data_IF_264534399030
#
_entry.id   IF_264534399030
#
_cell.length_a   1.000
_cell.length_b   1.000
_cell.length_c   1.000
_cell.angle_alpha   90.00
_cell.angle_beta   90.00
_cell.angle_gamma   90.00
#
_symmetry.space_group_name_H-M   'P 1'
#
loop_
_entity.id
_entity.type
_entity.pdbx_description
1 polymer ?
#
# COMPACT_ATOMS: atom_id res chain seq x y z
N UNK A 1 -19.37 27.12 -1.24
CA UNK A 1 -18.50 26.21 -1.47
C UNK A 1 -19.57 25.35 -1.53
N UNK A 2 -20.28 24.99 -2.82
CA UNK A 2 -21.51 23.99 -2.70
C UNK A 2 -21.40 23.31 -4.36
N UNK A 3 -21.27 24.12 -5.10
CA UNK A 3 -21.73 23.41 -6.79
C UNK A 3 -20.89 22.31 -6.78
N UNK A 4 -19.24 22.46 -6.77
CA UNK A 4 -18.63 21.24 -6.64
C UNK A 4 -19.11 20.04 -6.11
N UNK A 5 -19.01 20.20 -4.53
CA UNK A 5 -19.91 19.32 -3.95
C UNK A 5 -21.08 18.80 -4.34
N UNK A 6 -21.81 19.29 -4.67
CA UNK A 6 -23.64 18.79 -5.26
C UNK A 6 -23.60 18.28 -6.78
N UNK A 7 -22.27 18.72 -7.46
CA UNK A 7 -21.89 18.15 -8.89
C UNK A 7 -21.39 16.67 -8.51
N UNK A 8 -20.32 16.79 -7.70
CA UNK A 8 -20.31 14.73 -7.22
C UNK A 8 -20.91 13.69 -6.68
N UNK A 9 -21.66 14.64 -5.63
CA UNK A 9 -22.67 13.39 -5.31
C UNK A 9 -23.72 13.19 -6.46
N UNK A 10 -24.26 13.99 -7.30
CA UNK A 10 -24.79 13.65 -8.37
C UNK A 10 -24.28 12.64 -9.40
N UNK A 11 -23.06 12.54 -9.55
CA UNK A 11 -22.21 11.77 -10.44
C UNK A 11 -22.00 10.50 -9.80
N UNK A 12 -22.11 10.19 -8.40
CA UNK A 12 -21.68 9.14 -7.88
C UNK A 12 -23.45 8.66 -8.11
N UNK A 13 -24.45 9.33 -7.62
CA UNK A 13 -25.90 8.76 -7.63
C UNK A 13 -25.71 7.66 -9.18
N UNK A 14 -25.42 9.03 -10.17
CA UNK A 14 -25.65 7.92 -11.73
C UNK A 14 -25.57 7.34 -11.78
N UNK A 15 -23.89 7.07 -11.03
CA UNK A 15 -23.19 5.59 -11.82
C UNK A 15 -23.97 4.49 -10.62
N UNK A 16 -23.89 4.64 -9.21
CA UNK A 16 -24.88 3.84 -8.77
C UNK A 16 -26.21 3.53 -9.59
N UNK A 17 -27.31 3.89 -10.03
CA UNK A 17 -28.18 3.87 -10.68
C UNK A 17 -28.07 2.99 -11.87
N UNK A 18 -26.95 3.74 -12.62
CA UNK A 18 -26.68 2.93 -13.90
C UNK A 18 -26.27 1.47 -13.33
N UNK A 19 -25.57 0.94 -12.93
CA UNK A 19 -24.97 -0.06 -12.05
C UNK A 19 -26.34 -1.09 -11.95
N UNK A 20 -27.00 -0.31 -11.04
CA UNK A 20 -28.37 -1.15 -10.32
C UNK A 20 -29.08 -1.54 -11.47
N UNK A 21 -29.33 -0.54 -12.34
CA UNK A 21 -30.40 -1.14 -13.50
C UNK A 21 -29.93 -1.76 -14.34
N UNK A 22 -28.41 -2.08 -14.39
CA UNK A 22 -27.48 -3.21 -15.26
C UNK A 22 -27.69 -4.65 -14.80
N UNK A 23 -27.27 -4.71 -13.07
CA UNK A 23 -27.24 -5.79 -12.52
C UNK A 23 -28.70 -6.32 -11.57
N UNK A 24 -29.64 -5.13 -11.33
CA UNK A 24 -31.18 -5.71 -11.04
C UNK A 24 -32.37 -4.35 -11.83
N UNK A 25 -32.19 -5.10 -13.05
CA UNK A 25 -33.65 -4.14 -13.84
C UNK A 25 -34.68 -4.49 -13.77
N UNK A 26 -35.34 -5.36 -12.67
CA UNK A 26 -36.62 -5.32 -11.75
C UNK A 26 -36.80 -4.30 -10.71
N UNK A 27 -35.58 -3.64 -10.15
CA UNK A 27 -35.75 -3.21 -9.00
C UNK A 27 -35.91 -1.77 -9.45
N UNK A 28 -36.80 -0.67 -8.77
CA UNK A 28 -37.48 0.07 -8.73
C UNK A 28 -36.93 1.75 -7.78
N UNK A 29 -36.97 2.61 -7.95
CA UNK A 29 -36.70 3.76 -7.09
C UNK A 29 -37.24 3.68 -5.88
N UNK A 30 -37.09 3.51 -4.70
CA UNK A 30 -37.68 3.80 -3.49
C UNK A 30 -38.75 2.46 -3.43
N UNK A 31 -38.56 1.50 -4.02
CA UNK A 31 -38.53 0.05 -3.02
C UNK A 31 -37.33 -0.90 -2.41
N UNK A 32 -37.80 -1.72 -1.58
CA UNK A 32 -36.82 -2.37 -0.88
C UNK A 32 -35.38 -3.18 -1.45
N UNK A 33 -35.97 -3.74 -2.76
CA UNK A 33 -34.86 -4.35 -3.60
C UNK A 33 -33.85 -3.57 -4.35
N UNK A 34 -34.52 -1.84 -4.67
CA UNK A 34 -33.47 -1.10 -5.21
C UNK A 34 -32.83 -0.37 -3.71
N UNK A 35 -32.85 -0.28 -2.72
CA UNK A 35 -32.57 0.01 -1.37
C UNK A 35 -30.89 -1.01 -1.25
N UNK A 36 -31.89 -2.69 -1.50
CA UNK A 36 -30.60 -3.77 -1.38
C UNK A 36 -29.79 -3.26 -2.36
N UNK A 37 -30.12 -2.97 -3.20
CA UNK A 37 -28.89 -3.35 -4.79
C UNK A 37 -28.03 -2.09 -4.61
N UNK A 38 -28.86 -0.70 -3.98
CA UNK A 38 -27.70 0.14 -3.43
C UNK A 38 -27.03 0.30 -2.65
N UNK A 39 -27.19 -0.72 -1.76
CA UNK A 39 -26.30 -1.63 -0.77
C UNK A 39 -25.41 -2.23 -1.01
N UNK A 40 -24.93 -2.93 -2.10
CA UNK A 40 -24.25 -4.44 -3.06
C UNK A 40 -23.47 -3.27 -3.52
N UNK A 41 -23.78 -2.17 -4.35
CA UNK A 41 -23.17 -1.89 -4.77
C UNK A 41 -22.12 -0.86 -3.83
N UNK A 42 -22.25 -0.42 -2.70
CA UNK A 42 -21.31 0.15 -2.31
C UNK A 42 -20.33 -0.66 -1.55
N UNK A 43 -20.62 -2.04 -1.34
CA UNK A 43 -20.05 -3.30 -0.90
C UNK A 43 -18.75 -3.63 -1.93
N UNK A 44 -19.77 -3.20 -3.33
CA UNK A 44 -18.80 -3.39 -4.47
C UNK A 44 -17.72 -2.31 -4.93
N UNK A 45 -18.06 -1.33 -4.31
CA UNK A 45 -17.03 -0.26 -4.80
C UNK A 45 -15.95 -0.37 -3.68
N UNK A 46 -16.41 -0.46 -2.56
CA UNK A 46 -15.25 -0.22 -1.03
C UNK A 46 -14.39 -1.94 -1.75
N UNK A 47 -15.00 -3.24 -2.01
CA UNK A 47 -14.06 -4.28 -2.52
C UNK A 47 -13.16 -3.62 -3.96
N UNK A 48 -13.70 -3.37 -4.82
CA UNK A 48 -12.51 -2.38 -5.84
C UNK A 48 -11.73 -1.30 -5.58
N UNK A 49 -12.26 -0.48 -4.13
CA UNK A 49 -10.92 0.11 -3.76
C UNK A 49 -9.72 -0.38 -2.97
N UNK A 50 -10.67 -1.35 -2.21
CA UNK A 50 -9.25 -2.50 -1.29
C UNK A 50 -8.59 -2.96 -2.79
N UNK A 51 -9.20 -3.64 -3.73
CA UNK A 51 -8.56 -4.38 -4.56
C UNK A 51 -7.56 -3.84 -5.71
N UNK A 52 -8.06 -2.10 -5.67
CA UNK A 52 -6.81 -1.19 -6.19
C UNK A 52 -5.59 -0.89 -5.76
N UNK A 53 -5.81 -0.47 -4.07
CA UNK A 53 -5.24 -0.39 -3.00
C UNK A 53 -4.03 -1.45 -3.19
N UNK A 54 -4.50 -2.78 -3.21
CA UNK A 54 -3.48 -4.10 -3.36
C UNK A 54 -2.95 -3.91 -4.69
N UNK A 55 -3.14 -3.86 -5.52
CA UNK A 55 -2.40 -3.84 -6.92
C UNK A 55 -1.38 -2.75 -6.55
N UNK A 56 -1.75 -1.17 -6.43
CA UNK A 56 -0.79 -0.09 -6.26
C UNK A 56 0.31 -1.19 -5.21
N UNK A 57 -0.11 -1.58 -4.34
CA UNK A 57 0.87 -2.02 -3.44
C UNK A 57 1.94 -3.02 -4.41
N UNK A 58 1.34 -3.88 -4.35
CA UNK A 58 2.30 -4.82 -5.48
C UNK A 58 3.44 -4.11 -6.76
N UNK A 59 2.98 -3.48 -6.86
CA UNK A 59 3.19 -2.94 -7.86
C UNK A 59 4.45 -1.75 -7.20
N UNK A 60 4.07 -1.35 -6.11
CA UNK A 60 5.12 -0.81 -5.56
C UNK A 60 6.18 -0.93 -4.45
N UNK A 61 5.95 -2.51 -4.45
CA UNK A 61 6.99 -3.64 -3.70
C UNK A 61 8.08 -3.89 -5.23
N UNK A 62 7.51 -4.13 -6.64
CA UNK A 62 8.34 -4.15 -7.59
C UNK A 62 9.56 -3.29 -7.93
N UNK A 63 9.03 -1.91 -7.08
CA UNK A 63 10.09 -0.91 -7.03
C UNK A 63 10.83 -0.82 -6.17
N UNK A 64 11.32 -2.02 -5.52
CA UNK A 64 12.04 -1.82 -4.27
C UNK A 64 13.70 -1.68 -5.14
N UNK A 65 13.55 -2.83 -5.42
CA UNK A 65 14.84 -2.86 -6.05
C UNK A 65 15.68 -1.84 -6.92
N UNK A 66 15.01 -0.61 -7.69
CA UNK A 66 15.24 -0.13 -8.19
C UNK A 66 15.33 1.21 -7.83
N UNK A 67 14.94 1.52 -6.59
CA UNK A 67 14.71 2.75 -5.45
C UNK A 67 15.95 2.05 -4.30
N UNK A 68 16.43 1.03 -3.90
CA UNK A 68 17.93 0.63 -3.59
C UNK A 68 19.03 0.62 -4.32
N UNK A 69 18.80 1.03 -5.85
CA UNK A 69 20.05 1.53 -6.57
C UNK A 69 19.66 2.57 -6.62
N UNK A 70 19.10 3.39 -6.86
CA UNK A 70 19.05 5.14 -6.83
C UNK A 70 19.07 5.41 -5.26
N UNK A 71 18.84 5.27 -4.51
CA UNK A 71 19.61 5.08 -2.81
C UNK A 71 21.00 5.50 -3.18
N UNK A 72 21.72 4.07 -3.25
CA UNK A 72 23.10 3.75 -3.54
C UNK A 72 24.02 4.94 -4.39
N UNK A 73 23.33 5.11 -5.72
CA UNK A 73 23.97 5.87 -5.94
C UNK A 73 23.92 7.76 -5.49
N UNK A 74 23.08 7.71 -4.85
CA UNK A 74 23.01 9.09 -4.04
C UNK A 74 24.07 9.08 -3.04
N UNK A 75 24.07 7.79 -2.48
CA UNK A 75 25.55 7.85 -1.40
C UNK A 75 26.80 7.75 -2.19
N UNK A 76 27.05 6.63 -3.34
CA UNK A 76 28.25 7.74 -3.97
C UNK A 76 28.49 8.52 -4.28
N UNK A 77 27.37 9.50 -4.98
CA UNK A 77 27.39 10.83 -4.90
C UNK A 77 27.94 11.68 -3.83
N UNK A 78 27.50 11.46 -2.98
CA UNK A 78 27.86 11.66 -1.69
C UNK A 78 28.99 11.57 -0.94
N UNK A 79 29.78 10.62 -1.05
CA UNK A 79 30.95 10.39 -1.07
C UNK A 79 32.07 11.23 -1.48
N UNK A 80 31.75 11.36 -3.09
CA UNK A 80 32.75 11.99 -4.56
C UNK A 80 32.51 13.38 -3.52
N UNK A 81 31.51 14.17 -2.79
CA UNK A 81 31.47 15.63 -2.21
C UNK A 81 32.27 15.87 -1.22
N UNK A 82 32.74 14.41 0.11
CA UNK A 82 33.17 14.41 0.97
C UNK A 82 34.45 14.60 0.69
N UNK A 83 35.32 14.54 -0.57
CA UNK A 83 36.25 14.98 -1.06
C UNK A 83 37.27 16.16 -1.07
N UNK A 84 35.30 17.46 -1.07
CA UNK A 84 35.86 18.93 -2.01
C UNK A 84 35.18 19.73 -0.93
N UNK A 85 34.38 19.50 -0.07
CA UNK A 85 32.91 19.96 0.66
C UNK A 85 32.58 19.58 2.40
N UNK A 86 33.28 20.38 3.16
CA UNK A 86 32.48 20.13 4.49
C UNK A 86 32.32 19.16 5.14
N UNK A 87 33.27 17.78 5.18
CA UNK A 87 33.26 16.18 5.24
C UNK A 87 32.15 16.39 6.38
N UNK A 88 32.29 16.63 7.55
CA UNK A 88 31.25 16.44 8.32
C UNK A 88 29.24 17.43 8.19
N UNK A 89 29.45 17.56 6.74
CA UNK A 89 27.80 18.26 6.74
C UNK A 89 27.47 17.22 5.84
N UNK A 90 28.50 16.55 4.86
CA UNK A 90 27.82 15.60 3.89
C UNK A 90 27.98 14.24 4.71
N UNK A 91 28.42 14.16 5.56
CA UNK A 91 28.45 13.02 6.53
C UNK A 91 26.98 12.46 7.64
N UNK A 92 26.86 13.83 7.86
CA UNK A 92 25.54 14.17 8.44
C UNK A 92 24.38 13.98 7.48
N UNK A 93 24.05 14.37 5.88
CA UNK A 93 23.21 14.38 5.47
C UNK A 93 23.13 12.39 4.43
N UNK A 94 24.89 12.06 4.69
CA UNK A 94 24.58 10.82 4.38
C UNK A 94 24.11 9.68 5.38
N UNK A 95 23.88 9.83 6.71
CA UNK A 95 23.06 10.04 7.82
C UNK A 95 22.32 9.68 7.42
N UNK A 96 21.37 10.63 7.26
CA UNK A 96 20.02 11.29 7.19
C UNK A 96 19.69 10.24 6.03
N UNK A 97 20.26 9.81 5.02
CA UNK A 97 19.73 9.31 3.58
C UNK A 97 19.67 8.20 4.29
N UNK A 98 20.51 7.64 4.71
CA UNK A 98 20.70 5.85 5.15
C UNK A 98 19.47 5.86 6.48
N UNK A 99 19.20 6.55 7.34
CA UNK A 99 17.81 5.86 7.93
C UNK A 99 16.73 6.26 7.22
N UNK A 100 16.78 7.35 6.43
CA UNK A 100 15.38 7.35 5.59
C UNK A 100 14.76 6.08 4.78
N UNK A 101 16.35 5.34 4.17
CA UNK A 101 16.38 4.57 3.31
C UNK A 101 15.89 2.97 3.71
N UNK A 102 16.30 3.07 5.02
CA UNK A 102 15.81 2.14 6.12
C UNK A 102 14.41 2.32 6.57
N UNK A 103 14.04 3.33 7.20
CA UNK A 103 13.27 3.51 7.17
C UNK A 103 11.49 3.21 6.02
N UNK A 104 12.36 3.74 4.73
CA UNK A 104 11.39 3.06 3.94
C UNK A 104 11.30 1.69 3.70
N UNK A 105 11.94 1.37 3.24
CA UNK A 105 12.26 -0.14 3.35
C UNK A 105 12.23 -1.49 4.47
N UNK A 106 11.71 -1.02 5.84
CA UNK A 106 11.38 -1.70 6.87
C UNK A 106 9.60 -1.31 6.96
N UNK A 107 9.12 0.01 6.35
CA UNK A 107 7.45 -0.08 5.97
C UNK A 107 7.09 -0.75 4.95
N UNK A 108 8.06 -0.84 3.73
CA UNK A 108 7.54 -2.08 2.43
C UNK A 108 7.64 -3.42 3.25
N UNK A 109 8.18 -3.56 4.02
CA UNK A 109 8.26 -5.15 4.51
C UNK A 109 7.12 -5.09 5.69
N UNK A 110 7.39 -4.34 6.56
CA UNK A 110 6.32 -4.72 7.30
C UNK A 110 4.92 -4.72 6.49
N UNK A 111 4.78 -3.77 5.40
CA UNK A 111 2.83 -3.51 4.42
C UNK A 111 3.31 -4.90 4.22
N UNK A 112 4.38 -5.56 3.63
CA UNK A 112 4.14 -7.19 2.60
C UNK A 112 3.84 -8.25 3.38
N UNK A 113 4.26 -8.41 5.00
CA UNK A 113 4.30 -9.28 5.78
C UNK A 113 2.89 -9.04 6.24
N UNK A 114 2.09 -7.94 6.06
CA UNK A 114 0.76 -7.64 6.75
C UNK A 114 -0.34 -7.93 5.35
N UNK A 115 -0.19 -7.61 4.40
CA UNK A 115 -1.16 -7.47 3.24
C UNK A 115 -0.95 -8.20 2.43
N UNK A 116 0.02 -9.18 2.46
CA UNK A 116 0.86 -9.76 0.94
C UNK A 116 0.81 -11.40 1.62
N UNK A 117 -0.27 -12.02 1.21
CA UNK A 117 0.18 -13.87 2.17
C UNK A 117 1.70 -14.25 1.38
N UNK A 118 1.86 -14.39 0.28
CA UNK A 118 3.18 -14.99 -0.40
C UNK A 118 3.82 -14.29 0.35
N UNK A 119 4.58 -13.23 0.35
CA UNK A 119 5.96 -12.86 1.27
C UNK A 119 5.29 -13.33 2.75
N UNK A 120 4.13 -13.05 3.63
CA UNK A 120 4.05 -13.88 5.02
C UNK A 120 4.84 -15.19 4.87
N UNK A 121 4.53 -15.77 4.14
CA UNK A 121 4.66 -17.36 3.66
C UNK A 121 5.92 -17.60 3.92
N UNK A 122 6.39 -16.50 2.73
CA UNK A 122 7.77 -16.59 2.75
C UNK A 122 8.66 -16.28 4.15
N UNK A 123 8.67 -15.42 4.46
CA UNK A 123 8.91 -15.05 6.23
C UNK A 123 8.81 -16.00 6.96
N UNK A 124 7.58 -16.97 7.21
CA UNK A 124 7.64 -18.32 8.15
C UNK A 124 8.19 -19.48 7.50
N UNK A 125 8.49 -19.31 6.44
CA UNK A 125 9.48 -20.47 6.17
C UNK A 125 11.08 -20.29 6.75
N UNK A 126 11.30 -18.70 6.64
CA UNK A 126 12.60 -18.46 6.43
C UNK A 126 12.89 -18.16 8.04
N UNK A 127 12.08 -18.06 9.18
CA UNK A 127 11.80 -17.65 10.42
C UNK A 127 12.27 -18.38 10.93
N UNK A 128 12.29 -20.03 11.29
CA UNK A 128 13.52 -20.96 11.38
C UNK A 128 14.55 -20.71 11.59
N UNK A 129 15.01 -19.87 10.72
CA UNK A 129 16.72 -19.31 10.28
C UNK A 129 16.99 -17.87 11.18
N UNK A 130 15.74 -17.59 10.81
CA UNK A 130 15.91 -15.60 11.24
C UNK A 130 15.64 -15.57 12.87
N UNK A 131 14.80 -16.66 13.63
CA UNK A 131 14.76 -16.09 15.07
C UNK A 131 15.15 -17.16 16.30
N UNK A 132 16.24 -16.86 16.54
CA UNK A 132 17.23 -17.95 17.62
C UNK A 132 16.07 -18.14 18.69
N UNK A 133 15.41 -17.37 19.21
CA UNK A 133 14.38 -17.86 20.45
C UNK A 133 13.18 -18.79 20.14
N UNK A 134 12.95 -19.96 20.78
CA UNK A 134 12.36 -21.41 19.76
C UNK A 134 10.82 -20.88 20.84
N UNK A 135 10.69 -19.71 21.61
CA UNK A 135 9.50 -19.37 22.04
C UNK A 135 8.69 -18.63 20.70
N UNK A 136 9.64 -17.38 20.68
CA UNK A 136 9.12 -16.48 19.39
C UNK A 136 9.05 -17.34 18.32
N UNK A 137 9.55 -18.11 18.05
CA UNK A 137 9.29 -19.21 16.72
C UNK A 137 7.89 -19.69 17.13
N UNK A 138 7.47 -20.11 18.34
CA UNK A 138 5.90 -20.70 18.63
C UNK A 138 5.11 -19.76 18.55
N UNK A 139 5.54 -18.75 18.64
CA UNK A 139 4.35 -17.91 18.66
C UNK A 139 3.96 -17.54 17.17
N UNK A 140 4.92 -16.59 16.30
CA UNK A 140 4.79 -17.10 14.77
C UNK A 140 4.21 -17.27 14.32
N UNK A 141 4.86 -19.00 14.06
CA UNK A 141 3.74 -20.21 13.77
C UNK A 141 2.40 -20.50 14.52
N UNK A 142 1.86 -19.59 15.17
CA UNK A 142 0.88 -20.27 15.72
C UNK A 142 -0.88 -19.08 15.53
N UNK A 143 -0.11 -18.07 14.76
CA UNK A 143 -0.75 -17.03 14.04
C UNK A 143 -1.58 -17.22 12.65
#
# INVERSE_FOLDING_TARGET
MGSMKELLFEMQEERRDEWIAENYPDAEEGTPEWDAAAQEYSWFQDWMEEAAEQQYFEASLASIPDRLQDAKAELDELESLMQFNQPRIVERMAYVHCVSVLDSFLMYSARALLSHPPHLQKFLHEADSLVPNKEDRRKLLAS
#
